data_IF_356359398101
#
_entry.id   IF_356359398101
#
_cell.length_a   1.000
_cell.length_b   1.000
_cell.length_c   1.000
_cell.angle_alpha   90.00
_cell.angle_beta   90.00
_cell.angle_gamma   90.00
#
_symmetry.space_group_name_H-M   'P 1'
#
loop_
_entity.id
_entity.type
_entity.pdbx_description
1 polymer ?
#
# COMPACT_ATOMS: atom_id res chain seq x y z
N UNK A 1 -4.56 19.81 -16.93
CA UNK A 1 -4.32 18.65 -16.30
C UNK A 1 -5.40 17.59 -16.94
N UNK A 2 -4.66 16.21 -17.10
CA UNK A 2 -6.07 15.61 -17.59
C UNK A 2 -6.53 14.65 -16.31
N UNK A 3 -7.95 14.59 -16.33
CA UNK A 3 -8.83 14.02 -15.04
C UNK A 3 -8.17 12.64 -14.66
N UNK A 4 -7.75 12.34 -13.00
CA UNK A 4 -7.33 11.17 -13.16
C UNK A 4 -8.06 10.10 -13.60
N UNK A 5 -7.94 8.54 -14.16
CA UNK A 5 -8.70 7.80 -14.08
C UNK A 5 -9.37 7.22 -12.58
N UNK A 6 -10.44 6.25 -12.97
CA UNK A 6 -11.42 5.98 -12.26
C UNK A 6 -9.96 5.07 -11.28
N UNK A 7 -10.33 4.93 -9.89
CA UNK A 7 -9.28 4.37 -9.19
C UNK A 7 -9.70 2.82 -8.96
N UNK A 8 -9.06 2.01 -8.91
CA UNK A 8 -9.49 0.13 -9.25
C UNK A 8 -9.98 0.17 -7.60
N UNK A 9 -11.04 -0.68 -8.13
CA UNK A 9 -12.18 -1.28 -7.34
C UNK A 9 -12.70 -2.67 -7.51
N UNK A 10 -12.71 -3.46 -6.51
CA UNK A 10 -13.48 -4.46 -7.01
C UNK A 10 -14.45 -5.24 -5.42
N UNK A 11 -15.63 -5.14 -6.34
CA UNK A 11 -17.05 -5.98 -5.30
C UNK A 11 -16.27 -7.39 -4.95
N UNK A 12 -15.96 -7.95 -3.97
CA UNK A 12 -15.29 -9.17 -3.31
C UNK A 12 -16.59 -9.66 -3.16
N UNK A 13 -17.53 -10.04 -3.28
CA UNK A 13 -18.71 -10.78 -3.27
C UNK A 13 -18.37 -11.40 -4.49
N UNK A 14 -18.10 -11.10 -5.50
CA UNK A 14 -18.41 -12.01 -6.92
C UNK A 14 -17.02 -12.87 -6.48
N UNK A 15 -15.94 -12.89 -5.97
CA UNK A 15 -15.54 -14.13 -5.62
C UNK A 15 -16.08 -15.43 -4.96
N UNK A 16 -15.85 -16.45 -5.18
CA UNK A 16 -17.35 -17.29 -4.46
C UNK A 16 -17.10 -18.00 -3.00
N UNK A 17 -15.69 -18.10 -3.06
CA UNK A 17 -15.07 -18.66 -1.81
C UNK A 17 -14.94 -17.55 -0.38
N UNK A 18 -14.65 -18.10 0.72
CA UNK A 18 -14.53 -17.08 1.83
C UNK A 18 -13.30 -17.16 1.56
N UNK A 19 -12.07 -16.58 2.51
CA UNK A 19 -10.65 -16.96 2.70
C UNK A 19 -10.42 -17.62 4.09
N UNK A 20 -11.13 -18.87 4.94
CA UNK A 20 -11.89 -19.32 5.81
C UNK A 20 -10.48 -20.28 6.37
N UNK A 21 -9.58 -20.24 5.35
CA UNK A 21 -8.12 -20.76 5.76
C UNK A 21 -6.85 -20.40 4.91
N UNK A 22 -5.88 -20.87 4.81
CA UNK A 22 -4.24 -20.41 4.36
C UNK A 22 -4.37 -20.84 2.44
N UNK A 23 -5.31 -22.29 2.74
CA UNK A 23 -5.00 -22.77 1.52
C UNK A 23 -6.27 -21.72 0.33
N UNK A 24 -7.38 -21.57 1.00
CA UNK A 24 -8.26 -21.06 -0.15
C UNK A 24 -7.46 -19.05 -0.35
N UNK A 25 -7.08 -18.86 0.66
CA UNK A 25 -6.38 -17.20 0.66
C UNK A 25 -5.19 -17.75 -0.82
N UNK A 26 -4.12 -18.74 -0.93
CA UNK A 26 -3.43 -19.09 -1.87
C UNK A 26 -4.13 -19.30 -3.11
N UNK A 27 -5.07 -20.10 -3.14
CA UNK A 27 -6.27 -20.14 -4.41
C UNK A 27 -6.57 -18.49 -5.12
N UNK A 28 -7.19 -17.83 -4.24
CA UNK A 28 -7.66 -16.39 -4.43
C UNK A 28 -6.28 -15.62 -4.78
N UNK A 29 -5.00 -15.48 -3.93
CA UNK A 29 -4.05 -15.02 -4.67
C UNK A 29 -4.07 -15.41 -6.08
N UNK A 30 -3.15 -16.52 -6.27
CA UNK A 30 -3.08 -17.30 -7.66
C UNK A 30 -4.01 -16.66 -8.66
N UNK A 31 -5.45 -16.60 -8.38
CA UNK A 31 -5.91 -16.17 -9.69
C UNK A 31 -5.79 -14.14 -9.71
N UNK A 32 -5.98 -13.43 -8.35
CA UNK A 32 -5.54 -12.47 -8.64
C UNK A 32 -4.24 -12.03 -9.54
N UNK A 33 -3.07 -12.81 -8.89
CA UNK A 33 -1.81 -12.79 -9.47
C UNK A 33 -2.00 -12.80 -11.17
N UNK A 34 -2.46 -14.25 -11.88
CA UNK A 34 -2.91 -14.22 -13.15
C UNK A 34 -3.25 -13.08 -13.68
N UNK A 35 -4.55 -13.01 -13.41
CA UNK A 35 -5.52 -11.79 -13.61
C UNK A 35 -4.40 -10.51 -14.08
N UNK A 36 -3.63 -9.83 -13.17
CA UNK A 36 -2.58 -8.67 -12.86
C UNK A 36 -1.61 -9.11 -14.20
N UNK A 37 -0.75 -10.10 -13.94
CA UNK A 37 -0.07 -10.42 -15.08
C UNK A 37 -0.56 -10.17 -16.48
N UNK A 38 -1.62 -11.03 -16.56
CA UNK A 38 -2.48 -10.96 -17.96
C UNK A 38 -2.27 -9.24 -18.33
N UNK A 39 -2.46 -8.45 -17.59
CA UNK A 39 -2.99 -7.13 -17.93
C UNK A 39 -1.53 -6.01 -18.35
N UNK A 40 -1.30 -6.60 -17.40
CA UNK A 40 0.78 -6.45 -17.68
C UNK A 40 1.32 -6.88 -18.66
N UNK A 41 0.97 -8.49 -19.08
CA UNK A 41 1.68 -8.44 -20.47
C UNK A 41 0.99 -7.28 -21.80
N UNK A 42 -0.32 -7.74 -21.51
CA UNK A 42 -1.31 -6.18 -22.84
C UNK A 42 -0.82 -5.60 -22.43
N UNK A 43 -0.28 -4.43 -21.80
CA UNK A 43 -0.23 -3.05 -21.77
C UNK A 43 1.82 -3.08 -22.25
N UNK A 44 1.87 -3.99 -22.88
CA UNK A 44 3.91 -4.28 -23.50
C UNK A 44 3.21 -4.30 -24.75
N UNK A 45 2.38 -4.52 -25.34
CA UNK A 45 2.19 -4.53 -26.70
C UNK A 45 1.12 -3.10 -27.48
N UNK A 46 1.31 -1.87 -26.39
CA UNK A 46 0.97 -0.74 -26.81
C UNK A 46 2.13 0.02 -26.70
N UNK A 47 2.43 1.04 -27.82
CA UNK A 47 3.51 1.93 -28.18
C UNK A 47 3.30 3.31 -27.08
N UNK A 48 4.01 3.79 -27.63
CA UNK A 48 4.29 5.33 -26.79
C UNK A 48 3.01 5.98 -26.93
N UNK A 49 2.25 6.05 -28.07
CA UNK A 49 1.42 7.00 -28.48
C UNK A 49 0.25 6.12 -27.79
N UNK A 50 -0.28 5.23 -27.76
CA UNK A 50 -1.04 4.22 -27.26
C UNK A 50 -1.23 4.48 -25.95
N UNK A 51 -0.48 3.98 -25.35
CA UNK A 51 0.15 4.28 -23.90
C UNK A 51 -0.53 5.50 -23.34
N UNK A 52 0.24 6.60 -23.88
CA UNK A 52 -0.16 7.86 -23.68
C UNK A 52 -1.52 8.20 -24.10
N UNK A 53 -2.03 8.15 -24.71
CA UNK A 53 -3.75 7.74 -24.94
C UNK A 53 -5.01 7.31 -23.99
N UNK A 54 -3.73 5.92 -23.81
CA UNK A 54 -4.77 4.96 -22.71
C UNK A 54 -4.67 5.84 -20.98
N UNK A 55 -3.72 6.48 -20.92
CA UNK A 55 -3.11 7.41 -19.49
C UNK A 55 -3.58 8.69 -19.51
N UNK A 56 -4.22 8.89 -20.50
CA UNK A 56 -4.21 10.27 -20.69
C UNK A 56 -3.57 11.65 -20.55
N UNK A 57 -2.48 11.16 -21.78
CA UNK A 57 -1.44 12.19 -21.13
C UNK A 57 -0.98 12.09 -22.67
N UNK A 58 -0.39 13.57 -22.48
CA UNK A 58 0.32 13.71 -23.99
C UNK A 58 1.57 13.03 -24.33
N UNK A 59 2.87 13.02 -23.21
CA UNK A 59 4.13 12.20 -23.41
C UNK A 59 3.79 11.43 -22.24
N UNK A 60 4.57 9.98 -22.45
CA UNK A 60 5.11 9.48 -21.62
C UNK A 60 6.72 9.37 -21.02
N UNK A 61 6.97 9.01 -19.77
CA UNK A 61 8.32 8.56 -19.89
C UNK A 61 8.52 7.12 -19.52
N UNK A 62 8.78 6.52 -21.18
CA UNK A 62 8.54 5.12 -21.31
C UNK A 62 9.72 3.99 -20.94
N UNK A 63 11.12 5.12 -20.41
CA UNK A 63 11.95 4.53 -19.38
C UNK A 63 11.60 4.04 -17.83
N UNK A 64 10.48 4.90 -17.46
CA UNK A 64 10.44 4.50 -16.39
C UNK A 64 9.00 3.90 -16.02
N UNK A 65 8.43 4.20 -17.12
CA UNK A 65 7.13 2.68 -17.39
C UNK A 65 7.71 1.69 -17.34
N UNK A 66 8.64 1.19 -17.84
CA UNK A 66 9.98 -0.48 -18.51
C UNK A 66 10.20 -0.69 -17.10
N UNK A 67 10.78 0.22 -16.27
CA UNK A 67 11.87 -0.29 -14.99
C UNK A 67 10.12 -0.62 -14.28
N UNK A 68 9.01 0.07 -14.41
CA UNK A 68 7.94 -0.16 -13.53
C UNK A 68 7.95 -1.68 -13.81
N UNK A 69 7.50 -1.94 -15.35
CA UNK A 69 7.06 -3.53 -15.84
C UNK A 69 7.96 -3.96 -15.21
N UNK A 70 9.41 -3.93 -15.30
CA UNK A 70 10.04 -5.02 -15.11
C UNK A 70 10.15 -5.66 -13.19
N UNK A 71 9.94 -4.19 -12.64
CA UNK A 71 9.81 -4.61 -11.31
C UNK A 71 8.32 -5.19 -10.92
N UNK A 72 7.60 -5.31 -11.50
CA UNK A 72 6.03 -5.66 -11.43
C UNK A 72 6.03 -7.07 -12.00
N UNK A 73 6.77 -7.59 -12.80
CA UNK A 73 7.51 -9.17 -13.57
C UNK A 73 7.68 -9.61 -12.24
N UNK A 74 8.85 -9.42 -11.51
CA UNK A 74 9.51 -9.96 -10.15
C UNK A 74 8.52 -9.98 -9.04
N UNK A 75 7.89 -9.06 -8.79
CA UNK A 75 7.24 -8.97 -7.79
C UNK A 75 5.60 -10.15 -7.91
N UNK A 76 5.09 -10.36 -9.40
CA UNK A 76 4.48 -11.55 -9.71
C UNK A 76 5.04 -12.63 -9.36
N UNK A 77 5.84 -13.26 -10.03
CA UNK A 77 7.08 -14.35 -9.69
C UNK A 77 6.84 -14.52 -8.74
N UNK A 78 7.32 -13.97 -7.53
CA UNK A 78 7.35 -13.78 -5.61
C UNK A 78 6.17 -14.54 -5.32
N UNK A 79 4.86 -13.04 -6.07
CA UNK A 79 3.90 -13.65 -5.15
C UNK A 79 3.38 -15.29 -5.79
N UNK A 80 3.34 -15.25 -6.96
CA UNK A 80 3.10 -16.81 -7.23
C UNK A 80 3.83 -18.21 -6.81
N UNK A 81 4.98 -17.83 -6.73
CA UNK A 81 6.18 -18.67 -6.38
C UNK A 81 5.60 -18.88 -4.64
N UNK A 82 5.12 -18.43 -3.42
CA UNK A 82 4.33 -18.65 -3.00
C UNK A 82 3.35 -18.91 -2.70
N UNK A 83 2.14 -18.68 -3.46
CA UNK A 83 1.04 -19.36 -3.66
C UNK A 83 0.90 -20.36 -4.49
N UNK A 84 1.84 -20.83 -5.17
CA UNK A 84 1.73 -22.22 -5.78
C UNK A 84 2.11 -23.40 -4.63
N UNK A 85 2.62 -23.05 -3.29
CA UNK A 85 3.30 -23.68 -2.60
C UNK A 85 2.08 -24.81 -2.04
N UNK A 86 0.35 -24.60 -1.91
CA UNK A 86 -0.70 -24.99 -1.63
C UNK A 86 -1.45 -25.67 -2.82
N UNK A 87 -1.10 -25.82 -4.06
CA UNK A 87 -1.03 -26.59 -5.53
C UNK A 87 -1.57 -28.12 -4.99
N UNK A 88 -1.12 -28.63 -3.90
CA UNK A 88 -1.31 -30.26 -3.82
C UNK A 88 -2.16 -30.56 -2.74
N UNK A 89 -2.80 -29.04 -2.15
CA UNK A 89 -3.88 -29.20 -1.35
C UNK A 89 -5.35 -28.35 -2.16
N UNK A 90 -4.86 -27.59 -2.99
CA UNK A 90 -6.06 -27.35 -3.78
C UNK A 90 -5.47 -26.93 -5.42
N UNK A 91 -5.48 -27.50 -6.69
CA UNK A 91 -5.01 -27.14 -7.97
C UNK A 91 -5.51 -26.06 -8.38
N UNK A 92 -6.56 -25.59 -7.79
CA UNK A 92 -7.12 -24.32 -8.51
C UNK A 92 -6.38 -22.86 -8.73
N UNK A 93 -5.80 -22.84 -10.36
CA UNK A 93 -5.57 -21.67 -10.48
C UNK A 93 -3.84 -22.35 -10.90
N UNK A 94 -3.30 -23.74 -10.32
CA UNK A 94 -2.33 -23.86 -10.25
C UNK A 94 -1.97 -24.12 -11.92
N UNK A 95 -0.47 -23.97 -12.15
CA UNK A 95 0.12 -23.55 -13.55
C UNK A 95 1.69 -24.14 -13.31
N UNK A 96 2.14 -24.63 -14.08
CA UNK A 96 3.88 -25.12 -14.08
C UNK A 96 4.05 -23.40 -14.34
N UNK A 97 5.20 -22.54 -13.35
CA UNK A 97 5.46 -21.65 -13.54
C UNK A 97 6.61 -21.68 -12.39
N UNK A 98 7.86 -21.66 -12.78
CA UNK A 98 9.44 -21.70 -12.22
C UNK A 98 10.34 -20.21 -12.35
N UNK A 99 10.07 -19.90 -13.64
CA UNK A 99 10.79 -18.74 -13.52
C UNK A 99 9.46 -17.71 -14.67
N UNK A 100 10.24 -16.04 -14.76
CA UNK A 100 9.69 -15.03 -15.39
C UNK A 100 8.95 -15.91 -16.83
N UNK A 101 9.67 -16.24 -17.80
CA UNK A 101 9.32 -16.69 -18.97
C UNK A 101 7.92 -17.67 -19.04
N UNK A 102 7.63 -18.88 -17.93
CA UNK A 102 6.65 -19.48 -17.77
C UNK A 102 5.24 -18.90 -17.23
N UNK A 103 6.13 -17.97 -16.28
CA UNK A 103 4.41 -16.89 -15.97
C UNK A 103 4.35 -16.13 -16.98
N UNK A 104 5.01 -15.75 -17.91
CA UNK A 104 4.54 -15.14 -18.90
C UNK A 104 3.83 -15.45 -19.86
N UNK A 105 4.06 -17.08 -20.07
CA UNK A 105 3.53 -17.72 -20.82
C UNK A 105 2.13 -18.33 -20.07
N UNK A 106 2.01 -18.60 -19.06
CA UNK A 106 0.46 -18.99 -18.25
C UNK A 106 -0.42 -17.87 -18.44
N UNK A 107 0.80 -16.34 -17.99
CA UNK A 107 -0.35 -14.90 -18.24
C UNK A 107 -1.02 -14.89 -19.56
N UNK A 108 -0.29 -15.22 -20.67
CA UNK A 108 -0.71 -15.11 -21.76
C UNK A 108 -1.84 -16.07 -22.41
N UNK A 109 -1.92 -17.14 -21.54
CA UNK A 109 -2.97 -18.03 -21.71
C UNK A 109 -4.12 -18.18 -20.65
N UNK A 110 -3.97 -17.26 -19.99
CA UNK A 110 -5.17 -17.39 -18.93
C UNK A 110 -6.53 -16.94 -19.55
N UNK A 111 -7.76 -17.68 -19.31
CA UNK A 111 -8.85 -17.70 -19.65
C UNK A 111 -9.56 -18.24 -17.94
N UNK A 112 -10.65 -17.36 -17.45
CA UNK A 112 -11.66 -18.33 -17.16
C UNK A 112 -12.61 -18.17 -17.73
N UNK A 113 -13.10 -19.46 -18.28
CA UNK A 113 -14.60 -19.78 -19.48
C UNK A 113 -15.85 -19.64 -18.07
N UNK A 114 -16.69 -19.19 -19.37
CA UNK A 114 -17.95 -18.90 -18.54
C UNK A 114 -18.60 -20.40 -17.74
N UNK A 115 -18.70 -21.30 -17.60
CA UNK A 115 -19.04 -22.50 -16.79
C UNK A 115 -17.98 -22.74 -15.91
N UNK A 116 -17.27 -21.83 -15.35
CA UNK A 116 -16.04 -21.65 -14.40
C UNK A 116 -17.12 -21.46 -13.16
N UNK A 117 -16.98 -21.89 -12.14
CA UNK A 117 -16.99 -21.44 -10.56
C UNK A 117 -16.61 -20.18 -10.56
N UNK A 118 -15.24 -19.82 -10.86
CA UNK A 118 -14.70 -18.14 -11.03
C UNK A 118 -15.53 -17.26 -12.13
N UNK A 119 -16.51 -17.64 -12.48
CA UNK A 119 -16.64 -16.70 -13.99
C UNK A 119 -17.33 -15.32 -13.63
N UNK A 120 -18.00 -15.37 -12.08
CA UNK A 120 -18.09 -13.64 -11.47
C UNK A 120 -17.44 -12.66 -11.41
N UNK A 121 -16.68 -13.90 -10.91
CA UNK A 121 -15.18 -12.65 -10.42
C UNK A 121 -14.65 -12.49 -11.36
N UNK A 122 -14.30 -13.13 -12.78
CA UNK A 122 -13.27 -12.75 -14.00
C UNK A 122 -13.12 -11.73 -14.42
N UNK A 123 -14.12 -10.86 -14.74
CA UNK A 123 -14.37 -9.76 -15.51
C UNK A 123 -14.49 -8.32 -14.43
N UNK A 124 -15.05 -8.36 -13.45
CA UNK A 124 -14.40 -7.62 -12.61
C UNK A 124 -13.25 -7.14 -12.25
N UNK A 125 -12.44 -8.37 -11.91
CA UNK A 125 -11.15 -9.03 -11.57
C UNK A 125 -10.03 -7.92 -12.78
N UNK A 126 -10.49 -8.22 -14.10
CA UNK A 126 -9.42 -7.74 -15.15
C UNK A 126 -10.10 -6.29 -15.40
N UNK A 127 -11.20 -6.05 -15.34
CA UNK A 127 -11.02 -4.63 -14.75
C UNK A 127 -10.42 -3.31 -13.94
N UNK A 128 -10.94 -4.39 -12.83
CA UNK A 128 -9.82 -4.02 -11.33
C UNK A 128 -8.35 -3.73 -11.88
N UNK A 129 -7.49 -4.67 -12.33
CA UNK A 129 -6.20 -5.47 -12.54
C UNK A 129 -5.98 -4.12 -13.37
N UNK A 130 -6.50 -4.16 -14.70
CA UNK A 130 -6.19 -3.00 -15.60
C UNK A 130 -6.56 -1.67 -15.23
N UNK A 131 -7.58 -0.96 -14.25
CA UNK A 131 -7.44 -0.19 -13.66
C UNK A 131 -6.05 0.55 -12.63
N UNK A 132 -6.37 -0.67 -12.12
CA UNK A 132 -4.68 -0.79 -11.03
C UNK A 132 -3.41 -0.25 -11.69
N UNK A 133 -3.26 -1.26 -12.85
CA UNK A 133 -2.10 -0.86 -13.92
C UNK A 133 -1.48 0.40 -14.17
N UNK A 134 -3.20 1.18 -14.66
CA UNK A 134 -2.97 2.35 -15.29
C UNK A 134 -3.01 3.59 -13.94
N UNK A 135 -2.99 3.17 -12.85
CA UNK A 135 -2.82 4.20 -11.80
C UNK A 135 -1.21 3.99 -12.09
N UNK A 136 -0.58 3.01 -11.78
CA UNK A 136 1.04 2.91 -11.52
C UNK A 136 1.45 3.44 -12.72
N UNK A 137 1.05 2.89 -13.84
CA UNK A 137 1.85 3.41 -14.83
C UNK A 137 1.67 4.92 -15.34
N UNK A 138 0.58 5.75 -14.75
CA UNK A 138 0.05 7.36 -14.99
C UNK A 138 1.56 7.84 -14.05
N UNK A 139 1.49 6.90 -13.01
CA UNK A 139 2.26 7.84 -11.74
C UNK A 139 4.32 7.60 -12.44
N UNK A 140 4.22 6.50 -12.70
CA UNK A 140 5.78 6.38 -13.80
C UNK A 140 6.09 7.53 -14.71
N UNK A 141 4.60 7.56 -15.34
CA UNK A 141 4.92 8.43 -16.31
C UNK A 141 4.78 9.49 -15.81
N UNK A 142 4.14 10.32 -15.28
CA UNK A 142 4.52 11.73 -14.90
C UNK A 142 5.66 12.03 -13.87
N UNK A 143 5.98 11.00 -12.49
CA UNK A 143 6.76 11.33 -11.79
C UNK A 143 7.13 9.91 -11.28
N UNK A 144 8.17 9.18 -11.89
CA UNK A 144 9.11 8.12 -10.87
C UNK A 144 9.36 8.23 -9.51
N UNK A 145 9.12 9.71 -8.50
CA UNK A 145 9.19 10.44 -8.05
C UNK A 145 8.24 10.01 -6.21
N UNK A 146 7.25 9.64 -6.94
CA UNK A 146 5.72 9.88 -6.08
C UNK A 146 5.51 9.08 -5.58
N UNK A 147 5.44 7.77 -5.76
CA UNK A 147 5.72 6.45 -4.53
C UNK A 147 6.33 5.68 -4.68
N UNK A 148 6.37 4.73 -3.86
CA UNK A 148 7.78 3.89 -3.59
C UNK A 148 7.22 2.64 -4.18
N UNK A 149 5.43 2.17 -5.10
CA UNK A 149 5.30 1.25 -5.99
C UNK A 149 5.93 1.44 -7.59
N UNK A 150 6.75 3.08 -7.31
CA UNK A 150 7.21 2.73 -8.85
C UNK A 150 8.63 2.42 -8.78
N UNK A 151 9.63 3.37 -7.58
CA UNK A 151 10.69 3.23 -7.55
C UNK A 151 10.95 3.89 -5.86
N UNK A 152 12.46 2.98 -5.63
CA UNK A 152 13.29 3.83 -4.17
C UNK A 152 14.67 4.41 -4.81
N UNK A 153 14.62 5.29 -3.83
CA UNK A 153 16.47 6.27 -4.46
C UNK A 153 17.46 5.57 -3.63
N UNK A 154 17.03 5.49 -2.65
CA UNK A 154 18.23 4.66 -1.65
C UNK A 154 17.78 3.66 -0.69
N UNK A 155 18.93 3.15 -0.04
CA UNK A 155 18.90 2.46 1.32
C UNK A 155 18.71 3.01 2.68
N UNK A 156 17.67 4.76 2.53
CA UNK A 156 17.33 4.96 3.61
C UNK A 156 16.12 5.04 3.35
N UNK A 157 15.51 4.44 2.37
CA UNK A 157 13.74 4.38 2.26
C UNK A 157 13.48 2.59 2.19
N UNK A 158 12.45 2.31 2.87
CA UNK A 158 11.71 1.72 3.34
C UNK A 158 10.22 1.41 3.08
N UNK A 159 10.36 0.16 2.78
CA UNK A 159 8.80 -0.48 2.42
C UNK A 159 8.72 -1.62 2.79
N UNK A 160 7.62 -2.37 2.50
CA UNK A 160 7.10 -4.11 3.18
C UNK A 160 7.99 -5.00 1.98
N UNK A 161 9.15 -5.12 1.15
CA UNK A 161 9.50 -5.60 0.22
C UNK A 161 10.53 -7.04 0.76
N UNK A 162 11.11 -6.70 2.63
CA UNK A 162 12.14 -7.74 2.78
C UNK A 162 10.33 -8.10 3.57
N UNK A 163 9.58 -7.82 3.94
CA UNK A 163 8.66 -8.66 5.05
C UNK A 163 8.61 -9.57 4.09
N UNK A 164 8.10 -10.96 5.42
CA UNK A 164 7.78 -12.62 4.83
C UNK A 164 6.53 -12.47 4.28
N UNK A 165 6.27 -13.33 3.62
CA UNK A 165 4.80 -13.80 3.01
C UNK A 165 3.59 -13.97 4.51
N UNK A 166 2.71 -13.59 3.27
CA UNK A 166 1.31 -13.47 4.31
C UNK A 166 1.64 -12.63 5.34
N UNK A 167 2.55 -11.60 5.84
CA UNK A 167 2.64 -10.69 7.00
C UNK A 167 2.34 -9.10 6.67
N UNK A 168 1.44 -8.43 6.94
CA UNK A 168 0.68 -7.27 6.71
C UNK A 168 1.53 -6.23 7.82
N UNK A 169 1.67 -5.21 7.90
CA UNK A 169 1.95 -4.04 8.60
C UNK A 169 0.79 -2.67 8.24
N UNK A 170 -0.15 -2.46 9.23
CA UNK A 170 -0.68 -1.47 8.91
C UNK A 170 -0.37 0.35 9.55
N UNK A 171 -0.16 0.96 8.58
CA UNK A 171 0.31 2.89 8.46
C UNK A 171 -0.79 3.69 8.58
N UNK A 172 -1.23 4.46 9.20
CA UNK A 172 -1.89 5.75 8.96
C UNK A 172 -1.77 6.97 8.26
N UNK A 173 -2.13 7.61 7.37
CA UNK A 173 -1.29 8.75 7.10
C UNK A 173 -2.11 9.88 7.60
N UNK A 174 -1.74 11.25 7.64
CA UNK A 174 -1.98 12.43 8.53
C UNK A 174 -2.96 12.99 6.84
N UNK A 175 -3.42 14.11 6.73
CA UNK A 175 -3.89 14.84 5.73
C UNK A 175 -3.67 16.56 6.15
N UNK A 176 -4.17 17.55 5.26
CA UNK A 176 -4.38 18.90 5.11
C UNK A 176 -5.44 19.60 6.52
N UNK A 177 -6.65 18.40 5.91
CA UNK A 177 -7.52 19.18 6.63
C UNK A 177 -7.39 18.59 8.56
N UNK A 178 -8.01 19.14 9.39
CA UNK A 178 -7.99 18.98 11.08
C UNK A 178 -9.12 17.87 11.26
N UNK A 179 -10.09 17.39 10.25
CA UNK A 179 -11.44 17.22 10.78
C UNK A 179 -12.10 16.05 9.74
N UNK A 180 -12.45 15.11 9.60
CA UNK A 180 -12.53 14.19 10.70
C UNK A 180 -11.29 14.27 11.35
N UNK A 181 -11.10 13.80 12.59
CA UNK A 181 -9.76 12.95 12.89
C UNK A 181 -10.28 11.56 14.29
N UNK A 182 -9.67 10.67 13.76
CA UNK A 182 -10.06 9.13 13.97
C UNK A 182 -8.79 8.87 14.42
N UNK A 183 -7.67 9.80 14.50
CA UNK A 183 -6.22 8.86 15.35
C UNK A 183 -6.69 8.19 16.14
N UNK A 184 -7.03 8.91 17.39
CA UNK A 184 -7.54 7.73 18.74
C UNK A 184 -8.32 6.70 18.69
N UNK A 185 -9.00 7.01 18.21
CA UNK A 185 -10.40 5.74 17.58
C UNK A 185 -9.61 4.75 16.98
N UNK A 186 -9.01 4.96 16.02
CA UNK A 186 -7.66 4.10 15.30
C UNK A 186 -6.60 2.66 16.83
N UNK A 187 -6.31 4.27 17.48
CA UNK A 187 -5.19 3.53 18.35
C UNK A 187 -5.89 3.03 19.25
N UNK A 188 -7.27 3.05 19.74
CA UNK A 188 -7.58 2.52 20.78
C UNK A 188 -8.32 0.82 19.95
N UNK A 189 -8.87 0.71 19.12
CA UNK A 189 -9.46 -0.43 17.62
C UNK A 189 -8.63 -1.42 17.87
N UNK A 190 -7.20 -0.66 17.72
CA UNK A 190 -6.04 -1.89 17.37
C UNK A 190 -5.83 -2.53 18.77
N UNK A 191 -5.84 -1.37 19.36
CA UNK A 191 -4.95 -1.82 21.07
C UNK A 191 -6.03 -2.99 21.85
N UNK A 192 -7.67 -2.93 21.32
CA UNK A 192 -8.50 -4.23 21.78
C UNK A 192 -8.25 -4.79 20.98
N UNK A 193 -8.13 -4.79 19.77
CA UNK A 193 -7.50 -5.98 18.84
C UNK A 193 -6.29 -6.71 19.02
N UNK A 194 -5.70 -6.36 20.37
CA UNK A 194 -4.39 -6.59 19.98
C UNK A 194 -3.44 -6.58 18.89
N UNK A 195 -3.63 -5.43 18.03
CA UNK A 195 -3.22 -5.38 16.99
C UNK A 195 -2.29 -3.69 17.22
N UNK A 196 -1.00 -3.52 16.50
CA UNK A 196 -0.28 -2.31 16.64
C UNK A 196 0.07 -1.70 15.23
N UNK A 197 -0.16 -0.33 14.54
CA UNK A 197 -0.06 0.44 13.59
C UNK A 197 1.29 1.50 13.55
N UNK A 198 1.64 1.97 12.62
CA UNK A 198 2.44 3.35 12.83
C UNK A 198 1.80 4.29 12.59
N UNK A 199 1.44 5.15 13.60
CA UNK A 199 0.75 6.66 12.82
C UNK A 199 1.70 7.54 12.41
N UNK A 200 1.72 8.43 11.05
CA UNK A 200 2.47 9.57 11.03
C UNK A 200 1.90 10.09 10.85
N UNK A 201 2.21 11.24 12.40
CA UNK A 201 1.95 12.49 12.63
C UNK A 201 2.39 13.95 12.34
N UNK A 202 1.27 14.95 12.46
CA UNK A 202 2.37 16.16 11.82
C UNK A 202 2.83 16.62 13.52
N UNK A 203 3.57 17.57 12.65
CA UNK A 203 4.43 18.02 13.99
C UNK A 203 3.67 19.19 14.83
N UNK A 204 2.69 19.89 14.39
CA UNK A 204 1.63 20.42 14.19
C UNK A 204 0.52 20.14 15.21
N UNK A 205 0.58 19.15 14.93
CA UNK A 205 -0.71 18.69 14.96
C UNK A 205 -0.56 17.75 16.51
N UNK A 206 0.54 17.06 16.49
CA UNK A 206 1.50 16.99 18.08
C UNK A 206 0.99 18.18 19.16
N UNK A 207 1.65 19.24 18.24
CA UNK A 207 1.62 20.53 19.33
C UNK A 207 0.00 20.84 19.68
N UNK A 208 -0.42 20.66 18.78
CA UNK A 208 -2.11 21.13 19.01
C UNK A 208 -2.73 20.29 20.06
N UNK A 209 -2.36 19.02 20.00
CA UNK A 209 -2.57 18.01 21.38
C UNK A 209 -1.71 18.46 22.51
N UNK A 210 -0.94 18.45 22.52
CA UNK A 210 -0.38 19.06 23.63
C UNK A 210 -0.12 20.25 24.60
N UNK A 211 -1.50 20.84 23.71
CA UNK A 211 -1.56 22.44 24.02
C UNK A 211 -3.30 22.49 24.88
N UNK A 212 -3.70 21.20 24.43
CA UNK A 212 -4.86 20.86 25.15
C UNK A 212 -5.25 20.13 26.48
N UNK A 213 -3.97 19.06 26.10
CA UNK A 213 -3.95 18.24 27.33
C UNK A 213 -2.40 17.64 27.34
N UNK A 214 -2.27 17.19 28.71
CA UNK A 214 -1.25 16.52 29.26
C UNK A 214 -0.38 15.72 28.25
N UNK A 215 0.73 15.55 28.52
CA UNK A 215 2.11 14.86 27.99
C UNK A 215 1.43 12.85 28.08
N UNK A 216 1.67 12.62 29.24
CA UNK A 216 0.46 11.52 30.11
C UNK A 216 -0.34 11.07 29.28
N UNK A 217 -1.65 12.14 29.01
CA UNK A 217 -2.70 11.99 28.45
C UNK A 217 -2.63 10.93 26.76
N UNK A 218 -1.39 12.08 25.89
CA UNK A 218 -1.02 11.53 24.72
C UNK A 218 -0.83 10.11 24.87
N UNK A 219 0.13 10.02 26.03
CA UNK A 219 1.04 8.82 25.59
C UNK A 219 0.20 7.60 26.31
N UNK A 220 -0.93 7.70 26.85
CA UNK A 220 -2.23 6.80 26.99
C UNK A 220 -2.85 6.64 25.71
N UNK A 221 -2.80 7.65 25.32
CA UNK A 221 -3.51 7.54 23.48
C UNK A 221 -2.93 6.57 22.84
N UNK A 222 -1.68 6.33 22.29
CA UNK A 222 -0.57 5.51 22.03
C UNK A 222 -0.05 4.73 22.72
N UNK A 223 -0.92 4.31 23.62
CA UNK A 223 -0.39 3.06 24.11
C UNK A 223 -0.02 1.70 22.98
N UNK A 224 0.90 0.93 23.06
CA UNK A 224 1.15 0.26 22.02
C UNK A 224 0.95 0.44 20.78
N UNK A 225 1.13 1.41 20.34
CA UNK A 225 1.38 1.64 18.91
C UNK A 225 2.69 2.85 18.86
N UNK A 226 3.28 2.84 17.41
CA UNK A 226 4.39 3.40 17.12
C UNK A 226 4.11 4.56 16.36
N UNK A 227 4.67 5.99 16.77
CA UNK A 227 4.42 7.13 15.97
C UNK A 227 5.54 7.71 15.15
N UNK A 228 5.35 7.93 13.85
CA UNK A 228 6.37 8.23 13.11
C UNK A 228 5.93 9.67 12.58
N UNK A 229 6.52 10.43 12.08
CA UNK A 229 6.35 11.63 10.93
C UNK A 229 6.31 11.59 10.28
N UNK A 230 5.52 12.85 9.63
CA UNK A 230 5.08 13.30 8.42
C UNK A 230 5.55 14.66 8.09
N UNK A 231 6.24 15.54 8.57
CA UNK A 231 6.49 16.62 8.19
C UNK A 231 6.20 17.76 9.43
N UNK A 232 6.64 18.95 9.75
CA UNK A 232 5.43 19.70 11.01
C UNK A 232 4.05 20.20 10.03
N UNK A 233 3.92 20.17 8.85
CA UNK A 233 3.07 20.19 7.81
C UNK A 233 2.36 19.44 7.19
N UNK A 234 1.63 19.23 6.40
CA UNK A 234 0.91 18.30 5.75
C UNK A 234 1.11 19.30 4.19
N UNK A 235 2.51 19.02 3.45
CA UNK A 235 3.41 19.69 2.10
C UNK A 235 4.22 18.83 1.75
N UNK A 236 3.77 18.99 0.06
CA UNK A 236 5.08 18.26 -0.67
C UNK A 236 6.19 18.81 -0.13
N UNK A 237 7.30 17.59 0.34
CA UNK A 237 8.54 18.02 0.34
C UNK A 237 9.66 18.17 -0.11
N UNK A 238 9.22 17.63 -1.34
CA UNK A 238 10.05 17.61 -2.25
C UNK A 238 10.82 18.70 -3.13
N UNK A 239 9.97 20.04 -3.10
CA UNK A 239 10.57 21.12 -3.65
C UNK A 239 10.78 21.96 -2.56
N UNK A 240 10.24 21.73 -1.14
CA UNK A 240 9.91 22.90 -0.41
C UNK A 240 11.49 23.51 0.70
N UNK A 241 11.82 24.44 0.06
CA UNK A 241 13.11 24.97 0.83
C UNK A 241 13.19 24.49 2.12
N UNK A 242 12.16 24.68 3.62
CA UNK A 242 12.53 24.36 4.56
C UNK A 242 12.49 22.76 5.14
N UNK A 243 12.13 22.24 3.72
CA UNK A 243 11.88 20.29 4.58
C UNK A 243 12.46 19.61 5.27
N UNK A 244 14.07 20.21 5.70
CA UNK A 244 14.76 19.01 6.68
C UNK A 244 14.09 19.66 7.99
N UNK A 245 14.27 21.05 7.87
CA UNK A 245 13.67 21.70 9.66
C UNK A 245 12.27 20.71 9.82
N UNK A 246 11.56 20.87 8.96
CA UNK A 246 10.17 20.31 9.00
C UNK A 246 10.31 18.67 9.40
N UNK A 247 11.17 18.11 9.09
CA UNK A 247 11.34 16.55 9.27
C UNK A 247 11.93 16.50 10.66
N UNK A 248 12.59 16.97 10.95
CA UNK A 248 13.98 17.23 12.08
C UNK A 248 13.01 17.93 13.03
N UNK A 249 12.49 18.57 12.84
CA UNK A 249 11.30 19.33 14.27
C UNK A 249 10.61 18.59 14.74
N UNK A 250 9.79 18.10 13.46
CA UNK A 250 8.87 17.07 13.90
C UNK A 250 8.65 15.68 14.56
N UNK A 251 10.25 15.26 14.23
CA UNK A 251 10.85 13.88 14.77
C UNK A 251 11.17 14.27 16.43
N UNK A 252 12.12 15.45 17.02
CA UNK A 252 12.59 15.61 18.03
C UNK A 252 11.53 15.87 18.76
N UNK A 253 10.21 16.87 18.33
CA UNK A 253 9.16 16.48 18.95
C UNK A 253 8.54 15.02 19.84
N UNK A 254 8.11 14.62 18.78
CA UNK A 254 7.70 13.52 19.14
C UNK A 254 8.28 12.60 19.83
N UNK A 255 9.65 12.49 20.00
CA UNK A 255 10.23 11.47 20.26
C UNK A 255 10.50 12.04 21.62
N UNK A 256 10.95 13.54 21.96
CA UNK A 256 10.65 13.83 23.28
C UNK A 256 9.73 13.63 23.92
N UNK A 257 8.51 13.72 23.50
CA UNK A 257 6.74 13.35 24.29
C UNK A 257 6.24 12.40 24.31
N UNK A 258 6.66 11.57 23.69
CA UNK A 258 6.06 10.47 23.37
C UNK A 258 7.42 9.57 22.83
N UNK A 259 7.95 8.58 23.88
CA UNK A 259 9.44 8.30 23.93
C UNK A 259 9.28 6.75 23.73
N UNK A 260 8.51 6.22 24.05
CA UNK A 260 7.63 4.50 23.67
C UNK A 260 7.18 4.47 22.68
N UNK A 261 6.41 5.48 21.95
CA UNK A 261 5.81 5.22 20.69
C UNK A 261 7.03 5.66 19.59
N UNK A 262 7.36 6.71 19.59
CA UNK A 262 8.56 6.87 18.37
C UNK A 262 9.26 6.12 17.87
N UNK A 263 9.13 6.14 16.93
CA UNK A 263 10.18 5.43 15.64
C UNK A 263 10.43 6.11 14.23
N UNK A 264 12.29 6.20 14.21
CA UNK A 264 12.68 7.05 13.49
C UNK A 264 12.22 7.20 12.30
N UNK A 265 11.01 7.47 11.69
CA UNK A 265 10.25 7.34 10.40
C UNK A 265 9.76 8.41 9.88
N UNK A 266 10.01 8.88 8.90
CA UNK A 266 9.55 10.02 8.15
C UNK A 266 8.29 9.34 6.96
N UNK A 267 7.45 9.78 7.01
CA UNK A 267 6.65 9.45 5.63
C UNK A 267 6.21 10.66 4.80
N UNK A 268 6.97 10.87 3.93
CA UNK A 268 6.60 12.40 2.72
C UNK A 268 4.95 12.18 2.65
N UNK A 269 4.77 13.44 2.96
CA UNK A 269 3.14 13.55 2.37
C UNK A 269 2.99 12.98 0.64
N UNK A 270 1.77 12.47 0.95
CA UNK A 270 1.63 11.72 -0.83
C UNK A 270 3.08 11.02 -1.39
N UNK A 271 3.40 10.56 -0.92
CA UNK A 271 5.31 10.15 -1.04
C UNK A 271 6.20 10.82 -2.08
N UNK A 272 5.55 12.17 -1.85
CA UNK A 272 6.66 13.06 -2.68
C UNK A 272 7.53 13.41 -2.03
N UNK A 273 8.84 12.86 -2.65
CA UNK A 273 10.20 13.41 -2.13
C UNK A 273 11.36 13.69 -3.04
N UNK A 274 12.22 13.52 -2.16
CA UNK A 274 13.89 14.03 -3.02
C UNK A 274 14.80 12.89 -3.21
N UNK A 275 15.83 12.78 -4.64
CA UNK A 275 16.65 11.93 -4.51
C UNK A 275 18.05 11.89 -3.87
N UNK A 276 17.64 13.25 -3.59
CA UNK A 276 19.75 14.31 -3.04
C UNK A 276 19.41 14.19 -1.52
N UNK A 277 18.22 13.16 -0.89
CA UNK A 277 18.08 13.53 0.57
C UNK A 277 18.50 12.44 1.38
N UNK A 278 19.45 11.58 0.99
CA UNK A 278 20.07 10.13 2.16
C UNK A 278 20.71 10.96 2.58
N UNK A 279 22.13 11.67 2.08
CA UNK A 279 22.74 12.10 3.64
C UNK A 279 22.43 13.00 4.75
N UNK A 280 21.17 13.85 4.61
CA UNK A 280 20.14 14.41 5.60
C UNK A 280 20.11 13.06 6.38
N UNK A 281 18.97 11.92 5.97
CA UNK A 281 18.87 10.78 6.33
C UNK A 281 19.22 9.93 7.60
N UNK A 282 20.45 9.56 7.11
CA UNK A 282 22.02 9.08 7.11
C UNK A 282 22.34 10.00 8.52
N UNK A 283 22.38 11.25 8.59
CA UNK A 283 22.88 11.80 9.42
C UNK A 283 22.19 12.45 10.70
N UNK A 284 20.35 12.07 10.65
CA UNK A 284 19.51 12.32 11.21
C UNK A 284 18.86 11.13 11.78
N UNK A 285 19.83 10.11 11.87
CA UNK A 285 19.74 8.65 12.26
C UNK A 285 17.92 8.37 11.79
N UNK A 286 17.70 8.41 10.36
CA UNK A 286 15.75 8.69 10.11
C UNK A 286 15.71 7.76 8.84
N UNK A 287 14.51 6.67 8.49
CA UNK A 287 14.36 6.21 6.92
C UNK A 287 13.28 7.06 6.69
N UNK A 288 13.16 7.09 5.55
CA UNK A 288 11.66 7.43 4.99
C UNK A 288 11.03 6.13 4.55
N UNK A 289 9.62 6.02 5.41
CA UNK A 289 9.25 4.91 5.35
C UNK A 289 7.80 5.15 4.31
N UNK A 290 7.35 4.44 3.35
CA UNK A 290 7.02 4.42 2.40
C UNK A 290 5.77 2.65 2.23
N UNK A 291 5.27 2.41 1.31
CA UNK A 291 4.00 1.61 1.26
C UNK A 291 4.28 0.30 0.15
N UNK A 292 3.54 -0.51 0.10
CA UNK A 292 2.84 -1.66 -0.67
C UNK A 292 1.64 -1.43 -1.48
N UNK A 293 0.58 -0.84 -0.41
CA UNK A 293 -0.70 -0.87 -0.66
C UNK A 293 -1.45 -0.19 -0.27
N UNK A 294 -1.87 0.97 -1.23
CA UNK A 294 -2.78 2.30 -0.78
C UNK A 294 -4.20 2.09 -1.02
N UNK A 295 -4.89 2.00 0.10
CA UNK A 295 -6.51 2.13 0.33
C UNK A 295 -6.94 3.45 -0.56
N UNK A 296 -6.33 4.45 -0.92
CA UNK A 296 -7.21 5.24 -1.72
C UNK A 296 -8.29 6.11 -1.18
N UNK A 297 -8.42 5.74 0.30
CA UNK A 297 -9.14 6.53 0.88
C UNK A 297 -8.95 8.46 1.56
N UNK A 298 -7.59 8.66 0.92
CA UNK A 298 -6.97 9.96 1.17
C UNK A 298 -8.12 10.83 0.18
N UNK A 299 -8.60 12.11 1.34
CA UNK A 299 -8.66 13.36 0.76
C UNK A 299 -10.55 12.87 0.09
N UNK A 300 -10.97 11.77 0.57
CA UNK A 300 -12.34 10.85 0.16
C UNK A 300 -12.30 10.79 -0.99
N UNK A 301 -11.64 10.10 -1.75
CA UNK A 301 -11.42 9.89 -3.28
C UNK A 301 -12.32 8.39 -3.23
N UNK A 302 -11.91 7.40 -1.84
CA UNK A 302 -12.96 6.30 -1.87
C UNK A 302 -13.19 6.38 -0.44
N UNK A 303 -14.95 5.47 -0.27
CA UNK A 303 -15.59 5.33 0.79
C UNK A 303 -14.82 3.73 1.43
N UNK A 304 -15.53 3.70 2.84
CA UNK A 304 -15.04 2.36 3.55
C UNK A 304 -14.96 1.31 2.77
N UNK A 305 -16.27 0.49 2.43
CA UNK A 305 -16.02 -0.88 1.73
C UNK A 305 -15.44 -0.91 0.50
N UNK A 306 -15.73 0.05 -0.76
CA UNK A 306 -14.55 0.02 -1.96
C UNK A 306 -13.11 0.21 -1.40
N UNK A 307 -12.54 1.03 -0.34
CA UNK A 307 -11.16 1.10 -0.37
C UNK A 307 -10.77 0.06 0.59
N UNK A 308 -11.95 -0.76 1.17
CA UNK A 308 -11.39 -2.28 2.31
C UNK A 308 -11.19 -3.40 1.34
N UNK A 309 -12.19 -3.76 -0.29
CA UNK A 309 -12.35 -4.57 -1.04
C UNK A 309 -11.28 -3.93 -2.11
N UNK A 310 -10.64 -2.72 -2.17
CA UNK A 310 -9.35 -2.91 -3.13
C UNK A 310 -8.17 -3.43 -2.06
N UNK A 311 -8.16 -3.28 -0.46
CA UNK A 311 -6.71 -3.34 0.03
C UNK A 311 -7.03 -4.80 0.18
N UNK A 312 -8.11 -5.52 0.21
CA UNK A 312 -7.96 -7.00 0.41
C UNK A 312 -7.85 -7.74 -1.20
N UNK A 313 -7.77 -7.24 -2.30
CA UNK A 313 -7.81 -7.56 -3.63
C UNK A 313 -6.06 -7.40 -3.94
N UNK A 314 -5.77 -6.49 -3.31
CA UNK A 314 -4.12 -5.80 -3.52
C UNK A 314 -3.04 -6.82 -2.10
N UNK A 315 -3.66 -7.23 -0.92
CA UNK A 315 -3.12 -8.30 0.14
C UNK A 315 -3.12 -9.69 -0.62
N UNK A 316 -4.04 -10.16 -1.19
CA UNK A 316 -4.34 -11.29 -2.30
C UNK A 316 -3.04 -11.32 -3.48
N UNK A 317 -2.74 -9.97 -4.19
CA UNK A 317 -1.95 -10.41 -5.13
C UNK A 317 -0.53 -10.25 -4.65
N UNK A 318 -0.35 -8.90 -3.78
CA UNK A 318 0.97 -8.57 -3.68
C UNK A 318 1.38 -9.90 -2.35
N UNK A 319 0.74 -10.29 -1.35
CA UNK A 319 0.77 -11.33 -0.62
C UNK A 319 1.35 -10.43 0.90
N UNK A 320 2.22 -9.83 0.88
CA UNK A 320 2.98 -8.81 2.16
C UNK A 320 3.15 -7.76 1.74
N UNK A 321 2.95 -6.68 2.53
CA UNK A 321 3.59 -5.63 2.99
C UNK A 321 3.50 -4.75 3.92
N UNK A 322 3.53 -2.79 3.35
CA UNK A 322 2.73 -1.98 4.38
C UNK A 322 1.86 -1.38 3.63
N UNK A 323 0.07 -1.31 4.14
CA UNK A 323 -0.75 -1.10 4.13
C UNK A 323 -0.96 0.64 4.33
N UNK A 324 -1.49 1.26 3.79
CA UNK A 324 -1.47 2.66 4.09
C UNK A 324 -3.25 2.90 3.93
N UNK A 325 -3.64 3.52 5.14
CA UNK A 325 -4.55 4.20 5.00
C UNK A 325 -4.24 5.55 6.00
N UNK A 326 -5.51 6.28 5.74
CA UNK A 326 -5.38 8.27 6.10
C UNK A 326 -6.56 8.00 7.35
N UNK A 327 -6.31 8.20 8.87
CA UNK A 327 -6.83 8.55 9.71
C UNK A 327 -7.42 10.00 9.53
N UNK A 328 -7.20 10.90 9.01
CA UNK A 328 -8.17 11.93 8.65
C UNK A 328 -9.65 11.88 7.60
N UNK A 329 -9.57 10.39 7.33
CA UNK A 329 -11.09 10.05 6.71
C UNK A 329 -12.12 8.98 7.70
N UNK A 330 -13.40 8.99 7.29
CA UNK A 330 -14.23 8.42 7.97
C UNK A 330 -14.19 6.93 7.71
N UNK A 331 -13.23 6.94 6.18
CA UNK A 331 -13.79 5.61 5.50
C UNK A 331 -12.89 4.44 6.41
N UNK A 332 -12.07 4.76 7.12
CA UNK A 332 -10.74 3.60 7.74
C UNK A 332 -11.46 3.12 9.05
N UNK A 333 -12.58 3.74 9.85
CA UNK A 333 -13.47 3.14 10.71
C UNK A 333 -14.46 2.38 9.69
N UNK A 334 -14.57 1.87 8.82
CA UNK A 334 -15.59 0.84 8.65
C UNK A 334 -14.55 0.29 7.38
N UNK A 335 -13.71 0.03 6.80
CA UNK A 335 -12.55 -0.13 6.05
C UNK A 335 -12.00 -1.19 6.92
N UNK A 336 -11.40 -0.99 7.98
CA UNK A 336 -10.54 -1.37 8.83
C UNK A 336 -10.64 -2.88 9.78
N UNK A 337 -12.12 -2.92 10.13
CA UNK A 337 -13.16 -3.68 10.95
C UNK A 337 -13.09 -4.95 10.03
N UNK A 338 -13.78 -4.60 8.80
CA UNK A 338 -14.16 -5.18 7.85
C UNK A 338 -13.11 -5.97 7.30
N UNK A 339 -11.61 -5.38 6.87
CA UNK A 339 -10.53 -6.12 6.37
C UNK A 339 -9.93 -6.95 7.39
N UNK A 340 -10.06 -6.87 8.46
CA UNK A 340 -9.57 -7.80 9.88
C UNK A 340 -10.82 -8.97 10.43
N UNK A 341 -11.89 -8.29 9.64
CA UNK A 341 -13.07 -9.98 10.13
C UNK A 341 -12.90 -10.93 8.74
N UNK A 342 -12.91 -10.26 7.38
CA UNK A 342 -12.32 -11.03 6.19
C UNK A 342 -11.02 -11.82 6.23
N UNK A 343 -10.34 -11.06 6.69
CA UNK A 343 -8.96 -11.90 6.53
C UNK A 343 -8.45 -12.64 8.30
N UNK A 344 -9.46 -12.50 9.16
CA UNK A 344 -9.11 -13.09 10.20
C UNK A 344 -8.35 -14.97 10.60
N UNK A 345 -9.30 -15.32 9.37
CA UNK A 345 -8.61 -17.25 9.35
C UNK A 345 -7.60 -17.58 7.93
N UNK A 346 -7.30 -16.63 7.10
CA UNK A 346 -6.76 -16.59 5.90
C UNK A 346 -5.15 -17.30 6.06
N UNK A 347 -4.50 -17.35 7.24
CA UNK A 347 -3.43 -17.31 7.83
C UNK A 347 -2.46 -16.41 7.37
N UNK A 348 -2.87 -15.15 7.41
CA UNK A 348 -1.52 -13.71 7.41
C UNK A 348 -2.01 -13.41 8.72
N UNK A 349 -0.75 -12.81 9.12
CA UNK A 349 0.16 -11.91 10.44
C UNK A 349 0.10 -10.72 10.05
N UNK A 350 -0.28 -9.85 11.39
CA UNK A 350 -0.31 -8.57 11.54
C UNK A 350 1.23 -8.37 11.99
N UNK A 351 2.03 -7.34 11.35
CA UNK A 351 3.44 -7.22 11.92
C UNK A 351 3.26 -6.23 13.34
N UNK A 352 3.81 -6.23 13.99
CA UNK A 352 4.09 -5.59 15.16
C UNK A 352 4.96 -4.15 15.00
N UNK A 353 4.46 -2.97 15.18
CA UNK A 353 5.18 -1.52 14.47
C UNK A 353 6.24 -1.73 15.22
N UNK A 354 6.67 -2.21 16.06
CA UNK A 354 8.31 -2.15 17.03
C UNK A 354 9.07 -2.77 16.31
N UNK A 355 8.56 -3.77 15.66
CA UNK A 355 9.54 -4.80 14.80
C UNK A 355 9.37 -4.87 13.35
N UNK A 356 8.56 -3.58 12.91
CA UNK A 356 8.65 -3.29 11.17
C UNK A 356 9.86 -2.89 10.69
N UNK A 357 10.68 -2.21 10.58
CA UNK A 357 11.88 -1.48 9.99
C UNK A 357 12.91 -1.67 10.89
N UNK A 358 13.09 -2.56 11.39
CA UNK A 358 14.58 -3.25 12.44
C UNK A 358 15.45 -3.96 11.49
#
# INVERSE_FOLDING_TARGET
MAAPGDIATLDRSTWPEKLDNPTLFDVASRAEVLMFARGLLGSEALDEAALAQRLGLRTVNLDAINSLRDRLWQRLLTSYNYAQQSCDQDASFCFLVEDLPTLREQAAKFVVSDESYYTKWAEPSRIFHQQYLDELLRKAALSPQTTSEVDHFGDYERNGDEMHDRLFLLSFDSAANLMPDNTEWLAEYLRKSNMSGTFFMLGKDIQARLNERSVSSLQVAFSRQCVGVQGWEFRSHSHWQDWQDSVRRSADLVKSKLPENYVPLFRPPEGQRRSDAGSFFHNQGLQVALWDIDAQDGAGKLKGNPSAQRVLTLMLLWRHGVINFNMKQDAVKTALPWLITQTAQSGIGWEDCQDAFR
#
